data_IF_973532762943
#
_entry.id   IF_973532762943
#
_cell.length_a   1.000
_cell.length_b   1.000
_cell.length_c   1.000
_cell.angle_alpha   90.00
_cell.angle_beta   90.00
_cell.angle_gamma   90.00
#
_symmetry.space_group_name_H-M   'P 1'
#
loop_
_entity.id
_entity.type
_entity.pdbx_description
1 polymer ?
#
# COMPACT_ATOMS: atom_id res chain seq x y z
N UNK A 1 -73.28 88.92 -102.76
CA UNK A 1 -74.16 87.46 -102.69
C UNK A 1 -73.74 86.60 -103.06
N UNK A 2 -73.33 86.39 -104.55
CA UNK A 2 -72.19 85.91 -105.39
C UNK A 2 -71.25 85.10 -104.41
N UNK A 3 -70.96 85.27 -103.14
CA UNK A 3 -69.83 84.65 -102.58
C UNK A 3 -69.84 83.54 -101.97
N UNK A 4 -71.07 82.89 -102.34
CA UNK A 4 -71.78 81.47 -101.09
C UNK A 4 -71.78 80.42 -101.66
N UNK A 5 -71.91 80.15 -103.17
CA UNK A 5 -71.92 78.84 -103.41
C UNK A 5 -70.36 78.61 -103.57
N UNK A 6 -69.31 79.47 -104.37
CA UNK A 6 -68.22 78.92 -104.70
C UNK A 6 -67.46 78.77 -103.24
N UNK A 7 -67.69 78.86 -102.23
CA UNK A 7 -67.29 78.45 -100.76
C UNK A 7 -67.86 77.24 -100.63
N UNK A 8 -68.63 76.38 -101.22
CA UNK A 8 -69.00 74.90 -100.21
C UNK A 8 -67.83 73.96 -101.11
N UNK A 9 -67.90 74.16 -102.70
CA UNK A 9 -66.87 73.17 -103.17
C UNK A 9 -65.77 73.66 -102.78
N UNK A 10 -64.74 74.64 -102.55
CA UNK A 10 -64.05 75.20 -101.86
C UNK A 10 -63.97 74.49 -100.65
N UNK A 11 -65.01 74.07 -99.85
CA UNK A 11 -64.61 73.24 -98.92
C UNK A 11 -64.49 71.79 -98.69
N UNK A 12 -64.98 71.27 -99.79
CA UNK A 12 -64.72 69.72 -100.31
C UNK A 12 -63.39 69.01 -100.29
N UNK A 13 -62.87 69.89 -101.34
CA UNK A 13 -61.40 70.06 -101.65
C UNK A 13 -60.35 69.87 -100.77
N UNK A 14 -60.82 71.36 -99.58
CA UNK A 14 -60.22 71.46 -98.73
C UNK A 14 -59.98 70.26 -97.29
N UNK A 15 -60.96 69.34 -97.38
CA UNK A 15 -61.09 68.49 -96.67
C UNK A 15 -60.14 67.11 -96.83
N UNK A 16 -60.14 66.80 -98.64
CA UNK A 16 -59.49 65.51 -98.95
C UNK A 16 -57.37 66.32 -98.63
N UNK A 17 -57.49 67.68 -98.96
CA UNK A 17 -56.34 68.36 -98.46
C UNK A 17 -55.97 68.00 -97.02
N UNK A 18 -56.42 68.16 -96.26
CA UNK A 18 -56.70 68.18 -94.97
C UNK A 18 -56.10 66.52 -94.55
N UNK A 19 -56.53 65.36 -94.88
CA UNK A 19 -56.69 64.25 -94.57
C UNK A 19 -54.79 63.72 -95.15
N UNK A 20 -55.04 64.05 -96.26
CA UNK A 20 -53.12 63.37 -96.91
C UNK A 20 -52.31 64.52 -96.04
N UNK A 21 -52.62 66.17 -95.39
CA UNK A 21 -51.94 66.93 -94.09
C UNK A 21 -51.41 65.52 -93.00
N UNK A 22 -52.97 65.16 -92.53
CA UNK A 22 -52.74 64.45 -91.31
C UNK A 22 -51.76 63.58 -91.25
N UNK A 23 -51.77 62.69 -92.60
CA UNK A 23 -50.55 60.85 -92.73
C UNK A 23 -49.51 62.00 -92.84
N UNK A 24 -49.15 63.08 -93.44
CA UNK A 24 -47.35 63.61 -93.73
C UNK A 24 -47.37 64.39 -91.96
N UNK A 25 -48.29 64.51 -91.05
CA UNK A 25 -48.11 65.27 -90.06
C UNK A 25 -47.73 64.07 -88.88
N UNK A 26 -48.36 62.98 -89.21
CA UNK A 26 -48.54 61.72 -88.17
C UNK A 26 -46.94 61.42 -87.58
N UNK A 27 -45.61 61.33 -88.87
CA UNK A 27 -44.25 61.20 -88.20
C UNK A 27 -43.60 62.24 -87.89
N UNK A 28 -43.49 63.18 -88.32
CA UNK A 28 -43.51 64.73 -87.19
C UNK A 28 -43.82 65.07 -85.98
N UNK A 29 -45.45 64.90 -85.71
CA UNK A 29 -45.81 64.49 -84.36
C UNK A 29 -45.26 63.56 -83.62
N UNK A 30 -44.92 62.17 -83.79
CA UNK A 30 -44.41 61.27 -83.35
C UNK A 30 -42.38 61.80 -83.04
N UNK A 31 -42.02 62.57 -83.72
CA UNK A 31 -40.35 63.01 -83.70
C UNK A 31 -40.57 64.32 -82.63
N UNK A 32 -41.86 64.94 -82.94
CA UNK A 32 -41.97 66.39 -81.79
C UNK A 32 -42.03 65.39 -80.29
N UNK A 33 -42.89 64.20 -79.90
CA UNK A 33 -43.05 63.87 -78.59
C UNK A 33 -41.30 63.27 -78.04
N UNK A 34 -40.81 62.35 -78.97
CA UNK A 34 -39.69 61.69 -78.53
C UNK A 34 -38.53 63.10 -78.28
N UNK A 35 -38.83 64.36 -78.82
CA UNK A 35 -38.01 64.96 -78.56
C UNK A 35 -38.17 65.64 -77.24
N UNK A 36 -39.89 66.30 -77.29
CA UNK A 36 -40.34 66.84 -76.36
C UNK A 36 -40.22 66.16 -74.72
N UNK A 37 -39.84 64.62 -74.77
CA UNK A 37 -39.48 63.09 -73.96
C UNK A 37 -38.26 63.94 -73.33
N UNK A 38 -37.56 63.29 -74.59
CA UNK A 38 -35.99 63.80 -74.40
C UNK A 38 -35.32 65.30 -73.77
N UNK A 39 -36.41 66.17 -74.02
CA UNK A 39 -35.85 67.28 -73.62
C UNK A 39 -36.23 67.82 -72.23
N UNK A 40 -37.55 67.08 -71.66
CA UNK A 40 -37.70 66.89 -70.52
C UNK A 40 -36.45 65.67 -69.59
N UNK A 41 -36.72 64.99 -69.84
CA UNK A 41 -35.48 64.28 -69.06
C UNK A 41 -34.15 64.76 -69.25
N UNK A 42 -33.65 65.36 -69.93
CA UNK A 42 -32.43 66.47 -70.19
C UNK A 42 -32.77 67.73 -69.31
N UNK A 43 -33.72 68.06 -69.13
CA UNK A 43 -34.06 69.13 -68.45
C UNK A 43 -34.12 68.78 -66.51
N UNK A 44 -34.33 67.68 -66.51
CA UNK A 44 -34.44 66.83 -65.10
C UNK A 44 -33.10 66.29 -64.68
N UNK A 45 -32.27 65.98 -65.89
CA UNK A 45 -30.69 65.69 -65.43
C UNK A 45 -30.27 67.01 -65.24
N UNK A 46 -30.30 68.21 -65.64
CA UNK A 46 -29.77 69.10 -65.60
C UNK A 46 -30.12 69.98 -63.49
N UNK A 47 -31.51 69.68 -63.65
CA UNK A 47 -31.88 70.55 -62.62
C UNK A 47 -30.87 69.34 -61.37
N UNK A 48 -30.85 68.09 -61.47
CA UNK A 48 -30.31 66.93 -60.56
C UNK A 48 -28.90 67.01 -60.69
N UNK A 49 -27.89 67.66 -61.57
CA UNK A 49 -27.03 67.57 -61.55
C UNK A 49 -26.53 69.07 -60.63
N UNK A 50 -27.24 70.38 -61.57
CA UNK A 50 -26.86 71.75 -60.34
C UNK A 50 -27.13 71.91 -59.27
N UNK A 51 -27.97 70.92 -58.67
CA UNK A 51 -28.76 70.45 -57.12
C UNK A 51 -27.13 69.72 -56.85
N UNK A 52 -26.98 68.52 -56.80
CA UNK A 52 -25.82 68.05 -56.87
C UNK A 52 -24.30 69.11 -56.33
N UNK A 53 -24.34 69.89 -58.00
CA UNK A 53 -23.09 70.99 -57.67
C UNK A 53 -23.09 72.01 -56.62
N UNK A 54 -23.98 72.58 -56.82
CA UNK A 54 -24.40 73.21 -55.18
C UNK A 54 -24.02 72.84 -54.34
N UNK A 55 -24.48 71.55 -53.98
CA UNK A 55 -24.07 70.73 -52.81
C UNK A 55 -22.34 70.47 -52.24
N UNK A 56 -22.01 70.28 -53.47
CA UNK A 56 -20.78 70.06 -53.33
C UNK A 56 -19.65 70.60 -53.16
N UNK A 57 -20.57 72.58 -53.61
CA UNK A 57 -19.83 73.82 -53.67
C UNK A 57 -19.81 73.58 -52.51
N UNK A 58 -21.09 73.95 -51.62
CA UNK A 58 -21.00 73.94 -50.46
C UNK A 58 -20.18 73.25 -49.23
N UNK A 59 -20.40 71.92 -49.98
CA UNK A 59 -19.42 70.84 -48.42
C UNK A 59 -17.55 70.90 -48.84
N UNK A 60 -17.51 71.70 -50.01
CA UNK A 60 -16.44 72.53 -50.13
C UNK A 60 -15.38 73.89 -49.29
N UNK A 61 -16.88 74.45 -49.07
CA UNK A 61 -17.10 75.76 -48.67
C UNK A 61 -16.79 75.89 -47.53
N UNK A 62 -17.43 74.51 -46.58
CA UNK A 62 -17.25 74.29 -45.05
C UNK A 62 -16.18 73.55 -45.48
N UNK A 63 -15.51 72.82 -45.77
CA UNK A 63 -14.30 72.02 -45.23
C UNK A 63 -13.32 73.08 -45.40
N UNK A 64 -13.08 73.92 -46.29
CA UNK A 64 -12.11 75.14 -46.05
C UNK A 64 -12.39 75.79 -45.27
N UNK A 65 -13.00 76.30 -44.59
CA UNK A 65 -13.83 77.18 -43.50
C UNK A 65 -12.99 76.46 -42.54
N UNK A 66 -13.30 74.96 -41.91
CA UNK A 66 -12.86 74.31 -41.10
C UNK A 66 -11.32 74.12 -41.31
N UNK A 67 -10.81 73.78 -42.14
CA UNK A 67 -9.21 73.93 -42.75
C UNK A 67 -8.74 75.15 -41.97
N UNK A 68 -9.28 76.53 -42.73
CA UNK A 68 -8.80 77.42 -41.83
C UNK A 68 -8.85 77.46 -40.83
N UNK A 69 -10.08 76.90 -39.66
CA UNK A 69 -9.44 77.03 -38.29
C UNK A 69 -8.82 76.37 -37.58
N UNK A 70 -8.51 74.81 -38.05
CA UNK A 70 -8.00 73.79 -37.11
C UNK A 70 -6.29 74.36 -37.32
N UNK A 71 -6.03 74.75 -38.09
CA UNK A 71 -4.61 75.36 -39.30
C UNK A 71 -3.71 75.99 -37.93
N UNK A 72 -4.45 76.74 -37.24
CA UNK A 72 -4.03 77.93 -36.34
C UNK A 72 -4.24 77.04 -34.74
N UNK A 73 -5.00 76.12 -34.75
CA UNK A 73 -5.41 75.88 -33.86
C UNK A 73 -3.87 74.62 -33.10
N UNK A 74 -3.70 73.70 -34.06
CA UNK A 74 -2.66 72.89 -34.73
C UNK A 74 -1.54 73.90 -34.01
N UNK A 75 -0.98 74.84 -34.98
CA UNK A 75 0.13 75.47 -34.48
C UNK A 75 0.32 76.48 -32.96
N UNK A 76 -0.84 76.66 -32.27
CA UNK A 76 -0.70 77.16 -31.16
C UNK A 76 -0.68 75.70 -29.72
N UNK A 77 -1.08 74.89 -30.38
CA UNK A 77 -1.06 73.31 -29.56
C UNK A 77 0.50 73.12 -29.52
N UNK A 78 1.31 72.92 -30.68
CA UNK A 78 2.51 72.68 -31.03
C UNK A 78 3.38 73.66 -30.07
N UNK A 79 3.38 75.01 -30.43
CA UNK A 79 3.47 76.36 -29.83
C UNK A 79 3.73 75.63 -28.12
N UNK A 80 2.69 75.40 -27.77
CA UNK A 80 2.14 75.40 -26.33
C UNK A 80 2.92 73.97 -25.71
N UNK A 81 2.96 73.13 -26.50
CA UNK A 81 3.55 71.72 -26.53
C UNK A 81 5.56 71.79 -26.14
N UNK A 82 5.41 73.11 -27.33
CA UNK A 82 7.29 73.38 -27.04
C UNK A 82 7.73 74.42 -25.84
N UNK A 83 6.91 74.77 -25.14
CA UNK A 83 6.73 76.13 -24.36
C UNK A 83 6.83 75.18 -22.84
N UNK A 84 5.99 74.26 -22.87
CA UNK A 84 5.93 73.04 -21.85
C UNK A 84 6.79 72.32 -21.94
N UNK A 85 7.74 71.57 -23.00
CA UNK A 85 8.92 71.13 -22.98
C UNK A 85 9.96 71.88 -22.17
N UNK A 86 10.19 73.37 -22.72
CA UNK A 86 10.98 73.60 -22.31
C UNK A 86 10.99 74.60 -20.66
N UNK A 87 9.59 74.16 -20.20
CA UNK A 87 9.39 74.42 -18.69
C UNK A 87 9.77 73.56 -18.07
N UNK A 88 9.48 71.88 -18.52
CA UNK A 88 9.98 70.87 -17.66
C UNK A 88 11.85 71.23 -18.04
N UNK A 89 12.47 70.76 -19.12
CA UNK A 89 13.95 71.14 -19.04
C UNK A 89 13.89 72.22 -18.16
N UNK A 90 13.77 73.49 -17.90
CA UNK A 90 14.42 74.37 -16.82
C UNK A 90 14.38 74.20 -15.46
N UNK A 91 12.81 73.20 -14.83
CA UNK A 91 12.69 72.95 -14.04
C UNK A 91 13.45 71.73 -13.52
N UNK A 92 14.02 70.77 -14.71
CA UNK A 92 14.58 69.74 -14.10
C UNK A 92 16.02 70.15 -14.13
N UNK A 93 16.76 71.69 -14.74
CA UNK A 93 18.11 72.11 -14.55
C UNK A 93 17.48 72.93 -13.56
N UNK A 94 17.38 73.35 -12.70
CA UNK A 94 16.75 73.94 -11.10
C UNK A 94 16.68 72.70 -10.18
N UNK A 95 16.18 71.53 -10.35
CA UNK A 95 16.13 70.86 -9.10
C UNK A 95 17.45 69.50 -9.69
N UNK A 96 18.42 69.54 -10.51
CA UNK A 96 19.60 69.23 -10.93
C UNK A 96 20.77 70.23 -10.03
N UNK A 97 20.54 71.78 -10.15
CA UNK A 97 21.18 72.52 -9.54
C UNK A 97 21.09 72.67 -7.72
N UNK A 98 19.85 72.56 -7.85
CA UNK A 98 19.81 71.94 -6.25
C UNK A 98 20.29 70.64 -5.32
N UNK A 99 19.91 69.96 -5.88
CA UNK A 99 20.42 68.23 -5.64
C UNK A 99 22.41 68.72 -5.99
N UNK A 100 22.77 68.97 -7.08
CA UNK A 100 24.30 69.61 -7.06
C UNK A 100 24.83 70.15 -6.02
N UNK A 101 24.02 70.94 -5.02
CA UNK A 101 24.20 72.02 -4.03
C UNK A 101 24.21 71.21 -2.71
N UNK A 102 22.86 70.49 -2.99
CA UNK A 102 22.66 69.56 -1.54
C UNK A 102 23.75 68.36 -1.31
N UNK A 103 24.22 67.98 -2.08
CA UNK A 103 24.53 67.02 -2.24
C UNK A 103 25.71 67.30 -2.90
N UNK A 104 26.62 68.46 -2.56
CA UNK A 104 27.83 69.08 -3.09
C UNK A 104 29.26 68.22 -2.16
N UNK A 105 29.16 67.72 -0.78
CA UNK A 105 30.05 67.60 -0.01
C UNK A 105 30.04 66.02 -0.09
N UNK A 106 28.78 65.43 -0.05
CA UNK A 106 28.94 64.17 -0.21
C UNK A 106 29.68 63.86 -1.98
N UNK A 107 29.42 64.48 -2.61
CA UNK A 107 29.88 63.97 -4.63
C UNK A 107 31.75 64.22 -4.66
N UNK A 108 32.05 65.25 -3.85
CA UNK A 108 33.59 65.60 -3.33
C UNK A 108 33.98 64.62 -2.62
N UNK A 109 33.19 63.88 -1.46
CA UNK A 109 34.25 63.08 -0.53
C UNK A 109 34.09 61.77 -1.19
N UNK A 110 32.87 61.21 -2.03
CA UNK A 110 32.79 60.29 -2.95
C UNK A 110 33.96 60.05 -4.30
N UNK A 111 34.03 61.31 -4.87
CA UNK A 111 34.98 61.60 -6.06
C UNK A 111 33.78 61.40 -7.81
N UNK A 112 32.77 61.85 -6.89
CA UNK A 112 31.22 61.54 -8.26
C UNK A 112 31.26 62.79 -8.30
N UNK A 113 30.67 62.77 -9.81
CA UNK A 113 30.75 64.81 -10.60
C UNK A 113 29.31 65.36 -9.72
N UNK A 114 28.06 64.28 -10.02
CA UNK A 114 26.80 64.18 -9.78
C UNK A 114 26.20 63.31 -8.84
N UNK A 115 25.55 63.43 -7.93
CA UNK A 115 24.11 62.28 -7.10
C UNK A 115 23.66 61.57 -8.17
N UNK A 116 23.24 61.89 -9.05
CA UNK A 116 22.71 61.42 -10.10
C UNK A 116 23.81 60.10 -10.53
N UNK A 117 24.99 60.13 -10.88
CA UNK A 117 25.89 59.25 -10.88
C UNK A 117 25.99 57.80 -10.09
N UNK A 118 25.81 58.47 -8.90
CA UNK A 118 25.75 57.68 -7.40
C UNK A 118 24.31 56.96 -7.78
N UNK A 119 22.99 57.36 -7.64
CA UNK A 119 21.73 57.09 -8.29
C UNK A 119 21.90 55.75 -9.17
N UNK A 120 22.58 55.99 -10.61
CA UNK A 120 22.71 55.25 -11.37
C UNK A 120 23.67 53.89 -10.85
N UNK A 121 24.53 54.03 -10.66
CA UNK A 121 25.39 53.06 -10.26
C UNK A 121 25.12 52.22 -8.74
N UNK A 122 24.21 53.11 -7.63
CA UNK A 122 23.58 52.53 -6.61
C UNK A 122 22.16 51.69 -6.75
N UNK A 123 21.57 51.85 -7.92
CA UNK A 123 20.47 50.92 -8.32
C UNK A 123 20.50 49.73 -9.02
N UNK A 124 22.15 49.49 -9.40
CA UNK A 124 22.97 47.97 -10.30
C UNK A 124 23.30 47.40 -9.07
N UNK A 125 23.55 47.86 -8.06
CA UNK A 125 24.12 47.45 -6.95
C UNK A 125 23.01 46.89 -6.13
N UNK A 126 21.75 47.73 -5.93
CA UNK A 126 20.56 47.09 -5.60
C UNK A 126 20.25 45.75 -6.30
N UNK A 127 20.51 46.12 -7.46
CA UNK A 127 19.47 44.91 -7.98
C UNK A 127 20.77 43.54 -8.29
N UNK A 128 22.09 43.84 -7.92
CA UNK A 128 22.78 42.94 -7.72
C UNK A 128 22.77 42.00 -6.59
N UNK A 129 22.34 43.05 -5.52
CA UNK A 129 22.54 42.67 -4.49
C UNK A 129 20.84 41.43 -3.87
N UNK A 130 19.91 41.90 -4.51
CA UNK A 130 18.76 41.34 -4.55
C UNK A 130 18.86 40.01 -5.35
N UNK A 131 19.51 40.18 -6.09
CA UNK A 131 19.91 38.73 -7.09
C UNK A 131 20.74 37.60 -6.15
N UNK A 132 21.48 38.34 -5.85
CA UNK A 132 22.46 37.54 -4.56
C UNK A 132 21.74 36.69 -3.59
N UNK A 133 21.14 37.66 -2.79
CA UNK A 133 19.98 37.70 -1.81
C UNK A 133 19.37 36.17 -2.14
N UNK A 134 18.31 36.74 -3.24
CA UNK A 134 17.71 35.62 -3.93
C UNK A 134 18.65 34.04 -4.30
N UNK A 135 19.18 34.05 -4.66
CA UNK A 135 20.26 33.08 -4.67
C UNK A 135 20.81 32.06 -3.73
N UNK A 136 21.28 33.25 -2.69
CA UNK A 136 21.37 32.33 -1.52
C UNK A 136 20.46 31.83 -0.70
N UNK A 137 19.16 32.40 -0.92
CA UNK A 137 17.79 32.17 -0.32
C UNK A 137 17.62 30.88 -0.29
N UNK A 138 17.36 30.82 -2.31
CA UNK A 138 16.78 29.43 -2.44
C UNK A 138 18.01 28.25 -2.14
N UNK A 139 19.60 28.66 -2.12
CA UNK A 139 20.52 27.89 -2.01
C UNK A 139 20.26 27.45 -0.39
N UNK A 140 20.02 28.37 0.50
CA UNK A 140 19.94 28.03 1.98
C UNK A 140 18.50 27.07 2.22
N UNK A 141 17.04 27.51 1.75
CA UNK A 141 15.95 26.84 1.25
C UNK A 141 16.43 25.22 0.83
N UNK A 142 17.06 24.93 0.10
CA UNK A 142 17.30 23.66 -0.54
C UNK A 142 18.25 23.46 0.55
N UNK A 143 19.56 23.58 0.89
CA UNK A 143 20.20 22.89 2.04
C UNK A 143 19.37 22.69 3.66
N UNK A 144 18.80 23.51 3.78
CA UNK A 144 17.81 23.02 5.15
C UNK A 144 16.94 22.29 4.83
N UNK A 145 16.11 22.08 3.48
CA UNK A 145 14.93 20.68 3.58
C UNK A 145 16.28 19.79 3.37
N UNK A 146 16.81 19.79 2.70
CA UNK A 146 18.05 18.26 2.50
C UNK A 146 18.29 18.31 4.02
N UNK A 147 19.02 19.30 4.66
CA UNK A 147 19.43 18.69 5.98
C UNK A 147 18.35 17.78 7.09
N UNK A 148 16.91 18.91 6.97
CA UNK A 148 15.88 18.23 7.95
C UNK A 148 15.54 16.59 7.39
N UNK A 149 15.58 16.33 5.93
CA UNK A 149 15.18 15.16 5.41
C UNK A 149 16.51 14.12 5.98
N UNK A 150 17.87 14.47 6.12
CA UNK A 150 18.65 13.42 6.48
C UNK A 150 18.65 13.32 8.11
N UNK A 151 18.04 14.20 8.79
CA UNK A 151 18.33 14.05 10.10
C UNK A 151 17.14 13.53 10.51
N UNK A 152 15.51 13.30 9.72
CA UNK A 152 14.90 12.42 9.91
C UNK A 152 14.98 10.83 9.43
N UNK A 153 16.18 10.75 8.29
CA UNK A 153 16.05 9.38 7.82
C UNK A 153 17.42 8.93 9.02
N UNK A 154 18.23 9.99 9.79
CA UNK A 154 18.90 9.35 10.88
C UNK A 154 18.30 9.24 11.85
N UNK A 155 17.30 9.71 12.26
CA UNK A 155 16.29 9.71 13.49
C UNK A 155 15.37 8.20 13.21
N UNK A 156 15.09 7.80 11.71
CA UNK A 156 14.11 6.68 11.98
C UNK A 156 15.44 5.48 12.14
N UNK A 157 16.35 5.38 11.36
CA UNK A 157 17.54 5.11 11.60
C UNK A 157 18.00 4.40 13.13
N UNK A 158 18.23 5.69 13.79
CA UNK A 158 18.23 5.10 15.06
C UNK A 158 17.15 4.57 15.59
N UNK A 159 16.32 4.72 15.67
CA UNK A 159 15.14 4.34 16.08
C UNK A 159 14.67 2.61 15.81
N UNK A 160 15.33 2.36 14.39
CA UNK A 160 15.21 1.22 13.70
C UNK A 160 16.27 0.26 14.52
N UNK A 161 17.71 0.72 15.04
CA UNK A 161 18.80 0.04 15.41
C UNK A 161 18.35 -0.06 16.95
N UNK A 162 17.89 0.85 17.75
CA UNK A 162 17.19 0.44 19.23
C UNK A 162 16.14 -0.86 18.87
N UNK A 163 15.25 -0.76 18.48
CA UNK A 163 14.33 -2.08 18.18
C UNK A 163 15.42 -3.28 17.49
N UNK A 164 15.94 -3.08 17.00
CA UNK A 164 17.00 -4.33 16.30
C UNK A 164 18.02 -4.76 17.78
N UNK A 165 18.33 -4.08 17.75
CA UNK A 165 19.13 -4.43 19.52
C UNK A 165 18.24 -5.29 20.55
N UNK A 166 17.21 -4.29 20.75
CA UNK A 166 16.59 -4.80 22.13
C UNK A 166 15.94 -6.47 21.54
N UNK A 167 15.86 -6.72 20.09
CA UNK A 167 14.95 -7.93 19.92
C UNK A 167 16.39 -8.79 19.97
N UNK A 168 17.48 -8.23 19.22
CA UNK A 168 18.25 -9.60 19.42
C UNK A 168 18.87 -9.86 21.07
N UNK A 169 18.34 -8.58 21.94
CA UNK A 169 19.18 -8.70 23.54
C UNK A 169 17.67 -10.06 23.81
N UNK A 170 16.34 -9.87 23.52
CA UNK A 170 15.66 -10.57 24.08
C UNK A 170 16.02 -12.22 23.56
N UNK A 171 16.32 -12.12 21.74
CA UNK A 171 16.88 -13.76 21.91
C UNK A 171 17.91 -14.32 22.03
N UNK A 172 19.04 -13.40 22.44
CA UNK A 172 20.25 -13.78 23.10
C UNK A 172 19.57 -14.35 24.43
N UNK A 173 18.92 -13.66 25.08
CA UNK A 173 18.68 -14.44 26.54
C UNK A 173 17.38 -15.54 26.61
N UNK A 174 17.02 -15.62 25.40
CA UNK A 174 16.15 -17.03 25.00
C UNK A 174 17.21 -17.74 24.75
N UNK A 175 18.07 -17.80 24.00
CA UNK A 175 19.00 -18.92 23.94
C UNK A 175 19.71 -19.34 24.66
N UNK A 176 20.36 -18.62 26.03
CA UNK A 176 21.11 -18.82 27.24
C UNK A 176 19.72 -19.75 28.34
N UNK A 177 18.62 -19.52 27.98
CA UNK A 177 17.29 -20.43 28.76
C UNK A 177 17.07 -21.65 27.83
N UNK A 178 17.25 -21.61 26.62
CA UNK A 178 17.25 -22.89 26.07
C UNK A 178 18.12 -23.90 26.21
N UNK A 179 19.35 -23.26 26.34
CA UNK A 179 20.65 -24.22 26.05
C UNK A 179 20.90 -24.59 27.67
N UNK A 180 20.57 -23.92 28.60
CA UNK A 180 20.30 -24.65 30.11
C UNK A 180 19.13 -25.29 30.07
N UNK A 181 18.39 -25.16 29.45
CA UNK A 181 17.06 -26.70 29.45
C UNK A 181 17.73 -27.37 28.93
N UNK A 182 17.56 -27.32 27.32
CA UNK A 182 18.29 -28.88 26.90
C UNK A 182 19.37 -29.51 28.03
N UNK A 183 20.64 -28.56 28.05
CA UNK A 183 21.64 -29.11 29.07
C UNK A 183 20.76 -29.87 30.14
N UNK A 184 19.59 -29.20 31.57
CA UNK A 184 18.80 -30.02 32.15
C UNK A 184 18.39 -31.27 31.73
N UNK A 185 17.82 -31.10 30.13
CA UNK A 185 17.10 -32.56 29.83
C UNK A 185 18.32 -33.68 29.62
N UNK A 186 19.12 -33.03 28.95
CA UNK A 186 20.03 -33.87 28.66
C UNK A 186 20.73 -34.93 29.89
N UNK A 187 21.12 -33.98 31.17
CA UNK A 187 21.07 -35.17 32.46
C UNK A 187 20.12 -35.52 33.08
N UNK A 188 19.01 -35.17 32.94
CA UNK A 188 17.64 -35.93 33.10
C UNK A 188 17.38 -37.49 32.34
N UNK A 189 17.96 -37.39 30.80
CA UNK A 189 18.14 -38.52 30.03
C UNK A 189 19.15 -39.79 30.38
N UNK A 190 20.37 -38.63 31.13
CA UNK A 190 21.39 -39.92 31.62
C UNK A 190 21.45 -40.55 32.36
N UNK A 191 20.48 -39.61 33.28
CA UNK A 191 20.13 -40.21 34.82
C UNK A 191 18.69 -41.23 34.46
N UNK A 192 17.74 -41.44 33.84
CA UNK A 192 16.81 -41.98 33.29
C UNK A 192 17.59 -42.86 32.96
N UNK A 193 18.48 -43.19 31.94
CA UNK A 193 19.27 -44.46 31.12
C UNK A 193 20.20 -45.07 32.12
N UNK A 194 20.86 -44.65 33.28
CA UNK A 194 21.48 -45.13 34.48
C UNK A 194 20.45 -45.51 35.23
N UNK A 195 19.38 -45.25 35.28
CA UNK A 195 18.39 -46.01 36.35
C UNK A 195 17.73 -47.05 35.95
N UNK A 196 17.64 -47.33 33.98
CA UNK A 196 16.74 -48.53 33.34
C UNK A 196 17.81 -49.61 33.39
N UNK A 197 19.33 -49.08 32.90
CA UNK A 197 20.32 -50.47 33.22
C UNK A 197 20.69 -50.75 34.76
N UNK A 198 20.20 -49.97 35.67
CA UNK A 198 20.43 -50.64 37.16
C UNK A 198 18.84 -51.58 37.39
N UNK A 199 17.90 -51.13 36.88
CA UNK A 199 16.79 -51.86 37.13
C UNK A 199 16.91 -53.50 36.23
N UNK A 200 17.47 -53.04 34.90
CA UNK A 200 17.55 -54.20 33.69
C UNK A 200 18.64 -55.51 34.63
N UNK A 201 19.76 -54.64 34.94
CA UNK A 201 20.30 -55.33 36.14
C UNK A 201 20.03 -56.18 37.28
N UNK A 202 19.10 -55.21 38.04
CA UNK A 202 18.41 -56.13 38.90
C UNK A 202 17.51 -57.01 38.78
N UNK A 203 16.91 -57.11 37.17
CA UNK A 203 15.68 -58.22 36.72
C UNK A 203 16.44 -59.35 36.35
N UNK A 204 17.71 -59.31 35.77
CA UNK A 204 18.65 -60.39 35.37
C UNK A 204 19.23 -60.89 36.78
N UNK A 205 19.77 -60.29 37.74
CA UNK A 205 19.77 -61.23 38.76
C UNK A 205 18.47 -61.58 39.71
N UNK A 206 17.20 -60.95 39.62
CA UNK A 206 16.53 -61.71 40.43
C UNK A 206 15.76 -63.31 39.38
N UNK A 207 15.87 -63.10 38.03
CA UNK A 207 15.87 -63.73 37.26
C UNK A 207 16.59 -65.15 37.59
N UNK A 208 17.77 -65.41 37.23
CA UNK A 208 19.24 -65.96 38.27
C UNK A 208 18.51 -66.45 39.04
N UNK A 209 17.96 -65.84 40.54
CA UNK A 209 18.05 -66.34 41.82
C UNK A 209 16.64 -67.53 41.48
N UNK A 210 15.32 -66.32 40.92
CA UNK A 210 14.47 -67.20 40.41
C UNK A 210 14.37 -69.06 39.96
N UNK A 211 15.46 -68.55 38.95
CA UNK A 211 15.60 -69.81 38.06
C UNK A 211 16.52 -70.68 39.04
N UNK A 212 17.53 -70.75 39.81
CA UNK A 212 17.72 -71.37 40.98
C UNK A 212 17.51 -71.83 42.04
N UNK A 213 16.56 -71.19 42.36
CA UNK A 213 15.66 -71.60 43.39
C UNK A 213 14.89 -72.75 42.90
N UNK A 214 14.33 -72.41 41.68
CA UNK A 214 13.21 -73.43 40.90
C UNK A 214 13.74 -74.83 41.00
N UNK A 215 15.29 -74.55 40.36
CA UNK A 215 16.45 -76.16 40.09
C UNK A 215 16.00 -76.48 41.83
N UNK A 216 16.16 -75.95 43.24
CA UNK A 216 16.43 -76.49 44.06
C UNK A 216 15.14 -76.68 44.86
N UNK A 217 13.88 -76.12 43.81
CA UNK A 217 12.78 -76.53 44.03
C UNK A 217 12.35 -78.00 44.10
N UNK A 218 12.70 -78.32 42.63
CA UNK A 218 12.29 -79.31 41.28
C UNK A 218 13.25 -80.75 42.40
N UNK A 219 14.83 -80.31 42.80
CA UNK A 219 15.10 -81.14 43.46
C UNK A 219 14.83 -81.97 44.93
N UNK A 220 14.17 -80.78 45.96
CA UNK A 220 13.26 -80.97 46.87
C UNK A 220 12.60 -81.85 46.92
N UNK A 221 11.60 -81.63 45.38
CA UNK A 221 10.32 -82.37 44.94
C UNK A 221 11.09 -83.81 44.24
N UNK A 222 11.68 -83.73 43.86
CA UNK A 222 12.17 -84.87 43.36
C UNK A 222 12.61 -86.26 44.96
N UNK A 223 13.31 -85.46 45.61
CA UNK A 223 13.33 -86.29 47.02
C UNK A 223 12.30 -86.34 47.48
N UNK A 224 11.39 -85.29 47.71
CA UNK A 224 10.04 -85.96 48.69
C UNK A 224 9.46 -87.06 47.79
N UNK A 225 9.21 -87.51 46.61
CA UNK A 225 8.90 -88.12 45.95
C UNK A 225 9.31 -89.50 45.96
N UNK A 226 10.94 -89.72 46.12
CA UNK A 226 11.53 -91.02 46.59
C UNK A 226 11.58 -91.48 47.90
N UNK A 227 11.32 -90.26 48.80
CA UNK A 227 10.91 -90.71 50.17
C UNK A 227 9.91 -91.51 50.40
N UNK A 228 8.94 -90.67 49.51
CA UNK A 228 7.65 -91.03 49.82
C UNK A 228 7.49 -92.57 49.54
N UNK A 229 7.67 -92.80 48.32
CA UNK A 229 8.08 -94.36 47.70
C UNK A 229 8.40 -94.98 48.58
N UNK A 230 9.87 -94.93 49.24
CA UNK A 230 10.53 -95.51 50.15
C UNK A 230 9.99 -95.46 51.81
N UNK A 231 8.93 -94.82 51.90
CA UNK A 231 8.18 -94.91 53.34
C UNK A 231 7.15 -95.81 53.03
N UNK A 232 6.88 -95.67 51.59
CA UNK A 232 5.41 -96.72 51.24
C UNK A 232 5.56 -98.04 50.86
N UNK A 233 7.18 -98.18 50.28
CA UNK A 233 7.68 -99.40 50.61
C UNK A 233 7.93 -100.12 51.96
N UNK A 234 8.42 -99.36 52.94
CA UNK A 234 8.87 -99.93 54.05
C UNK A 234 7.77 -100.21 54.89
N UNK A 235 6.66 -99.13 54.57
CA UNK A 235 5.61 -99.74 55.30
C UNK A 235 4.96 -100.82 54.88
N UNK A 236 4.70 -101.03 53.70
CA UNK A 236 4.69 -102.52 53.10
C UNK A 236 4.98 -103.76 53.61
N UNK A 237 6.02 -103.54 53.72
CA UNK A 237 7.43 -104.87 54.58
C UNK A 237 7.25 -104.96 56.05
N UNK A 238 6.96 -103.71 56.37
CA UNK A 238 6.16 -103.58 57.85
C UNK A 238 4.71 -104.50 57.82
N UNK A 239 3.68 -104.25 57.09
CA UNK A 239 2.86 -104.95 57.24
C UNK A 239 2.94 -106.42 57.36
N UNK A 240 3.61 -106.72 56.12
CA UNK A 240 4.14 -108.28 55.87
C UNK A 240 4.81 -108.41 56.97
N UNK A 241 5.83 -108.34 57.76
CA UNK A 241 6.73 -108.81 58.90
C UNK A 241 5.30 -108.70 60.27
N UNK A 242 4.88 -108.12 60.36
CA UNK A 242 3.18 -108.31 60.95
C UNK A 242 2.45 -109.24 60.96
N UNK A 243 1.64 -109.05 59.58
CA UNK A 243 1.37 -110.47 59.08
C UNK A 243 1.84 -111.71 59.41
N UNK A 244 3.41 -112.10 59.69
CA UNK A 244 4.55 -113.41 59.17
C UNK A 244 4.47 -113.24 61.14
N UNK A 245 4.46 -112.29 62.02
CA UNK A 245 4.37 -112.40 63.23
C UNK A 245 3.03 -112.78 63.87
N UNK A 246 2.01 -112.22 63.12
CA UNK A 246 0.85 -112.90 63.43
C UNK A 246 0.46 -114.19 63.28
N UNK A 247 0.98 -114.60 62.19
CA UNK A 247 0.79 -115.88 61.72
C UNK A 247 1.76 -117.08 62.85
N UNK A 248 3.35 -116.96 62.73
CA UNK A 248 4.20 -117.16 63.54
C UNK A 248 3.55 -117.28 65.56
N UNK A 249 2.99 -116.49 66.27
CA UNK A 249 2.38 -116.23 66.76
C UNK A 249 1.42 -116.76 66.60
N UNK A 250 -0.07 -117.39 66.54
CA UNK A 250 -0.94 -117.97 66.00
C UNK A 250 -0.47 -119.87 65.91
N UNK A 251 0.93 -120.17 65.12
CA UNK A 251 1.74 -121.02 64.91
C UNK A 251 2.12 -121.52 66.22
N UNK A 252 2.76 -120.84 66.82
CA UNK A 252 3.44 -120.74 68.47
C UNK A 252 2.09 -121.30 69.42
N UNK A 253 1.41 -120.53 69.54
CA UNK A 253 -0.40 -120.76 70.33
C UNK A 253 -0.30 -122.25 69.91
N UNK A 254 -0.79 -123.14 68.76
CA UNK A 254 -0.79 -124.21 68.06
C UNK A 254 0.46 -125.22 68.59
N UNK A 255 1.14 -125.44 68.56
CA UNK A 255 1.99 -126.18 69.14
C UNK A 255 2.10 -125.89 70.43
N UNK A 256 2.09 -124.68 71.27
CA UNK A 256 1.61 -124.78 72.61
C UNK A 256 0.22 -125.82 73.27
N UNK A 257 -1.08 -125.04 72.60
CA UNK A 257 -1.92 -126.32 72.75
C UNK A 257 -1.56 -127.83 72.74
N UNK A 258 -1.04 -127.70 71.13
CA UNK A 258 -0.32 -129.67 71.41
C UNK A 258 0.47 -129.86 72.16
N UNK A 259 1.38 -129.43 72.60
CA UNK A 259 2.10 -129.52 73.65
C UNK A 259 1.00 -129.84 75.06
N UNK A 260 0.28 -128.95 75.47
CA UNK A 260 -0.86 -129.27 76.40
C UNK A 260 -1.59 -130.04 76.25
N UNK A 261 -2.18 -130.98 75.20
CA UNK A 261 -3.16 -132.13 75.07
C UNK A 261 -1.89 -133.30 75.09
N UNK A 262 -0.93 -133.15 74.35
CA UNK A 262 -0.08 -134.52 74.34
C UNK A 262 1.00 -134.74 75.78
N UNK A 263 0.41 -133.81 76.42
CA UNK A 263 1.29 -134.41 78.14
C UNK A 263 2.54 -133.65 78.67
N UNK A 264 3.49 -132.94 77.31
CA UNK A 264 4.59 -132.56 77.56
C UNK A 264 4.98 -131.66 78.43
N UNK A 265 5.64 -131.88 79.24
CA UNK A 265 6.13 -131.09 80.32
C UNK A 265 7.24 -129.79 79.89
N UNK A 266 6.99 -128.71 79.53
CA UNK A 266 7.71 -127.88 78.97
C UNK A 266 8.09 -127.00 80.70
N UNK A 267 9.30 -126.85 80.04
CA UNK A 267 9.92 -125.76 81.31
C UNK A 267 9.74 -124.76 81.25
N UNK A 268 8.78 -123.52 81.85
CA UNK A 268 8.50 -122.13 81.72
C UNK A 268 9.18 -121.59 82.77
N UNK A 269 10.33 -120.45 82.79
CA UNK A 269 10.34 -119.57 83.26
C UNK A 269 10.00 -118.52 83.62
N UNK A 270 8.46 -118.11 83.07
CA UNK A 270 7.48 -117.51 83.56
C UNK A 270 6.22 -117.90 82.76
N UNK A 271 5.20 -117.66 83.65
CA UNK A 271 3.54 -118.27 83.13
C UNK A 271 3.65 -119.63 83.20
N UNK A 272 2.65 -120.30 82.74
CA UNK A 272 2.18 -122.38 83.00
C UNK A 272 1.42 -122.11 82.19
N UNK A 273 1.63 -123.66 81.44
CA UNK A 273 1.03 -124.37 80.23
C UNK A 273 -0.51 -123.85 80.36
N UNK A 274 -1.22 -123.84 81.73
CA UNK A 274 -2.50 -123.73 81.89
C UNK A 274 -3.07 -122.34 81.06
N UNK A 275 -2.10 -121.08 81.25
CA UNK A 275 -2.42 -120.15 80.95
C UNK A 275 -2.64 -120.13 79.31
N UNK A 276 -2.37 -120.95 78.39
CA UNK A 276 -2.44 -121.12 77.17
C UNK A 276 -4.16 -121.55 76.84
N UNK A 277 -5.12 -120.45 76.34
CA UNK A 277 -5.96 -120.91 76.08
C UNK A 277 -6.47 -121.90 75.11
N UNK A 278 -7.05 -122.70 75.48
CA UNK A 278 -7.39 -124.26 74.86
C UNK A 278 -9.16 -124.10 73.71
N UNK A 279 -8.81 -124.09 72.44
CA UNK A 279 -10.41 -124.08 71.90
C UNK A 279 -11.31 -125.50 72.34
N UNK A 280 -11.88 -124.30 72.71
CA UNK A 280 -13.51 -125.08 73.00
C UNK A 280 -14.57 -123.54 72.81
N UNK A 281 -14.96 -123.43 72.30
CA UNK A 281 -16.32 -122.84 71.89
C UNK A 281 -16.57 -120.95 72.39
N UNK A 282 -17.01 -120.69 71.70
CA UNK A 282 -17.55 -118.80 71.44
C UNK A 282 -16.14 -117.56 71.52
#
# INVERSE_FOLDING_TARGET
MKKARDTLVAQLKALAQEKRQVTADTPLQTRLSELETRLAYAKEELSATARKLAAVQQQASNAQAECSQIKPRISQMQASMAALDDRIRHKEREIHAVEDEMFAEFCRNAGLTSIRDYEQGQLQVVQQNDEKRLQFTMQHTKLSTQLAFEQQQLDELIARMARTEKLLGEEVAQLETNQHDLASIGRGEEDVANGLRKVDAAMEQQREQMAAQNEVLSRCRSLVGQLTEQVSETTKAMVEKESDLEKLGSDRLLILRRCRLDGVKLPFLRGSLEDVPMENGE
#
